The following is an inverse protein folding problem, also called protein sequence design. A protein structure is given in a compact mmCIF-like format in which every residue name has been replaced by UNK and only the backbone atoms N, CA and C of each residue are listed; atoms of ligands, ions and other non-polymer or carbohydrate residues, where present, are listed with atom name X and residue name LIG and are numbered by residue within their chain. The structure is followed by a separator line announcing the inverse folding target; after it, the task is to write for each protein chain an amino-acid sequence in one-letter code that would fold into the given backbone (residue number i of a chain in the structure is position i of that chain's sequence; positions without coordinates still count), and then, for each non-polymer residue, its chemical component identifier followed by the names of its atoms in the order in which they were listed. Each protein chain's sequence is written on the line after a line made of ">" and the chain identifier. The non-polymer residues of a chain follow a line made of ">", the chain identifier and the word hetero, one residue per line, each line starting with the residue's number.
data_IF_876315260722
#
_entry.id   IF_876315260722
#
_cell.length_a   1.000
_cell.length_b   1.000
_cell.length_c   1.000
_cell.angle_alpha   90.00
_cell.angle_beta   90.00
_cell.angle_gamma   90.00
#
_symmetry.space_group_name_H-M   'P 1'
#
loop_
_entity.id
_entity.type
_entity.pdbx_description
1 polymer ?
#
# COMPACT_ATOMS: atom_id res chain seq x y z
N UNK A 1 -41.99 -2.60 -31.05
CA UNK A 1 -40.05 -2.91 -30.97
C UNK A 1 -39.63 -1.48 -30.86
N UNK A 2 -39.03 -0.84 -30.19
CA UNK A 2 -38.67 0.20 -29.57
C UNK A 2 -39.66 0.73 -28.58
N UNK A 3 -39.77 1.33 -27.10
CA UNK A 3 -38.87 1.78 -26.49
C UNK A 3 -38.79 1.56 -24.85
N UNK A 4 -38.83 0.57 -24.14
CA UNK A 4 -39.03 0.05 -22.91
C UNK A 4 -37.29 0.15 -22.01
N UNK A 5 -36.24 0.85 -23.07
CA UNK A 5 -35.24 0.71 -22.77
C UNK A 5 -34.24 1.84 -22.06
N UNK A 6 -35.01 2.68 -21.35
CA UNK A 6 -34.67 3.97 -20.16
C UNK A 6 -35.30 3.76 -18.92
N UNK A 7 -35.29 2.95 -18.11
CA UNK A 7 -35.45 3.40 -16.66
C UNK A 7 -35.06 2.45 -15.68
N UNK A 8 -33.91 2.21 -16.08
CA UNK A 8 -33.22 1.30 -15.07
C UNK A 8 -32.15 2.11 -14.54
N UNK A 9 -32.39 3.20 -13.92
CA UNK A 9 -30.88 3.76 -13.07
C UNK A 9 -30.83 3.26 -12.10
N UNK A 10 -29.64 2.26 -12.50
CA UNK A 10 -29.01 1.63 -11.69
C UNK A 10 -28.78 2.03 -10.36
N UNK A 11 -29.11 1.58 -9.29
CA UNK A 11 -29.20 1.67 -7.63
C UNK A 11 -27.47 2.03 -8.04
N UNK A 12 -26.67 2.95 -7.35
CA UNK A 12 -25.32 3.15 -7.59
C UNK A 12 -25.00 2.33 -5.74
N UNK A 13 -24.56 1.54 -6.26
CA UNK A 13 -24.20 0.67 -5.36
C UNK A 13 -23.05 1.70 -4.80
N UNK A 14 -23.51 2.00 -3.37
CA UNK A 14 -22.85 2.82 -2.52
C UNK A 14 -21.25 1.82 -1.49
N UNK A 15 -21.35 0.62 -1.56
CA UNK A 15 -20.72 -0.13 -0.71
C UNK A 15 -19.48 -0.68 -2.20
N UNK A 16 -19.79 -0.84 -3.30
CA UNK A 16 -18.71 -1.45 -4.16
C UNK A 16 -17.78 -0.56 -4.51
N UNK A 17 -16.39 -0.92 -3.82
CA UNK A 17 -15.54 -0.19 -3.79
C UNK A 17 -14.01 -0.93 -4.92
N UNK A 18 -14.70 -1.39 -5.90
CA UNK A 18 -14.10 -2.12 -7.15
C UNK A 18 -13.49 -1.09 -7.99
N UNK A 19 -12.70 -1.40 -8.87
CA UNK A 19 -11.82 -0.53 -10.27
C UNK A 19 -13.80 -0.04 -10.70
N UNK A 20 -14.56 -1.08 -10.90
CA UNK A 20 -16.04 -0.58 -11.58
C UNK A 20 -16.73 0.35 -10.52
N UNK A 21 -16.68 0.85 -9.36
CA UNK A 21 -17.23 1.40 -8.68
C UNK A 21 -18.26 2.91 -9.21
N UNK A 22 -18.93 3.07 -9.28
CA UNK A 22 -19.96 3.78 -9.54
C UNK A 22 -20.11 5.41 -8.60
N UNK A 23 -19.76 5.22 -7.51
CA UNK A 23 -19.21 5.87 -6.36
C UNK A 23 -19.06 7.64 -6.74
N UNK A 24 -19.72 8.45 -6.87
CA UNK A 24 -18.66 9.69 -7.03
C UNK A 24 -18.18 10.69 -6.64
N UNK A 25 -18.32 10.37 -4.80
CA UNK A 25 -17.40 10.84 -3.74
C UNK A 25 -16.11 10.04 -3.51
N UNK A 26 -16.40 8.63 -4.34
CA UNK A 26 -14.62 7.82 -4.07
C UNK A 26 -14.05 7.83 -5.02
N UNK A 27 -14.71 8.11 -6.18
CA UNK A 27 -14.60 8.78 -7.84
C UNK A 27 -13.36 9.57 -7.50
N UNK A 28 -13.84 10.94 -7.27
CA UNK A 28 -13.75 12.34 -6.91
C UNK A 28 -12.35 12.27 -5.83
N UNK A 29 -12.55 11.66 -5.01
CA UNK A 29 -11.48 11.18 -3.77
C UNK A 29 -9.97 10.41 -4.63
N UNK A 30 -10.14 9.58 -5.25
CA UNK A 30 -9.86 9.08 -6.05
C UNK A 30 -8.75 9.93 -7.68
N UNK A 31 -9.44 10.77 -8.33
CA UNK A 31 -8.75 11.86 -9.09
C UNK A 31 -7.88 12.60 -8.54
N UNK A 32 -8.18 13.05 -7.41
CA UNK A 32 -7.54 13.99 -6.23
C UNK A 32 -6.37 13.01 -6.14
N UNK A 33 -5.98 11.90 -5.42
CA UNK A 33 -5.03 11.37 -5.06
C UNK A 33 -4.07 10.73 -6.33
N UNK A 34 -4.55 10.51 -7.83
CA UNK A 34 -4.11 10.82 -8.79
C UNK A 34 -3.40 11.58 -9.44
N UNK A 35 -4.04 12.63 -9.02
CA UNK A 35 -3.55 14.26 -9.35
C UNK A 35 -2.48 14.94 -7.71
N UNK A 36 -1.87 14.64 -7.15
CA UNK A 36 -1.55 14.88 -5.71
C UNK A 36 -0.71 16.47 -5.74
N UNK A 37 -1.50 17.49 -5.43
CA UNK A 37 -0.76 18.32 -5.29
C UNK A 37 0.53 18.75 -4.23
N UNK A 38 1.12 19.75 -3.84
CA UNK A 38 2.73 19.78 -3.46
C UNK A 38 2.38 19.05 -1.69
N UNK A 39 1.33 19.13 -0.86
CA UNK A 39 0.76 18.85 0.51
C UNK A 39 0.61 17.67 0.29
N UNK A 40 -0.13 17.05 -1.17
CA UNK A 40 -0.91 15.82 -0.58
C UNK A 40 0.53 14.57 -1.08
N UNK A 41 1.30 15.03 -2.14
CA UNK A 41 2.49 14.05 -2.51
C UNK A 41 3.41 14.57 -1.41
N UNK A 42 3.78 15.14 -0.73
CA UNK A 42 4.53 15.67 0.80
C UNK A 42 3.71 14.69 1.98
N UNK A 43 2.42 14.52 2.05
CA UNK A 43 2.03 13.58 2.79
C UNK A 43 1.88 12.36 2.51
N UNK A 44 1.61 11.89 1.21
CA UNK A 44 1.56 10.43 0.95
C UNK A 44 3.01 9.47 1.25
N UNK A 45 3.87 10.67 0.37
CA UNK A 45 5.24 10.56 0.95
C UNK A 45 5.89 9.44 2.72
N UNK A 46 5.66 10.16 2.94
CA UNK A 46 5.81 10.28 4.74
C UNK A 46 4.65 8.93 4.94
N UNK A 47 3.55 8.63 4.49
CA UNK A 47 2.42 7.96 5.45
C UNK A 47 2.97 6.99 4.44
N UNK A 48 3.25 6.43 3.04
CA UNK A 48 4.15 5.26 2.21
C UNK A 48 5.23 4.75 3.05
N UNK A 49 5.87 5.11 3.72
CA UNK A 49 7.31 4.74 4.75
C UNK A 49 7.06 4.42 5.86
N UNK A 50 6.25 5.29 6.91
CA UNK A 50 5.91 5.26 7.95
C UNK A 50 5.38 3.73 8.69
N UNK A 51 5.71 3.08 9.38
CA UNK A 51 5.43 1.73 9.71
C UNK A 51 3.63 1.07 10.06
N UNK A 52 3.29 2.31 10.94
CA UNK A 52 1.99 2.19 10.53
C UNK A 52 1.17 2.38 10.08
N UNK A 53 1.59 3.41 9.06
CA UNK A 53 0.67 4.08 8.48
C UNK A 53 0.66 3.43 6.94
N UNK A 54 1.60 3.28 6.58
CA UNK A 54 2.03 2.60 5.21
C UNK A 54 1.00 1.24 4.85
N UNK A 55 0.58 0.44 5.54
CA UNK A 55 -0.53 -0.56 4.87
C UNK A 55 -1.82 0.10 5.07
N UNK A 56 -2.23 1.07 5.78
CA UNK A 56 -3.72 1.77 6.08
C UNK A 56 -4.17 3.41 5.21
N UNK A 57 -2.66 3.96 4.86
CA UNK A 57 -3.74 5.25 4.21
C UNK A 57 -4.04 5.11 2.58
N UNK A 58 -3.92 3.98 2.07
CA UNK A 58 -4.49 3.74 1.11
C UNK A 58 -5.96 3.86 0.94
N UNK A 59 -6.73 4.02 2.26
CA UNK A 59 -8.02 3.84 2.52
C UNK A 59 -8.72 4.97 2.93
N UNK A 60 -7.83 6.20 3.21
CA UNK A 60 -7.87 7.76 3.27
C UNK A 60 -8.19 8.24 2.70
N UNK A 61 -9.18 8.77 3.14
CA UNK A 61 -9.17 10.43 1.98
C UNK A 61 -8.62 11.35 2.11
N UNK A 62 -8.01 12.12 1.31
CA UNK A 62 -7.10 13.09 0.81
C UNK A 62 -6.98 14.02 2.40
N UNK A 63 -8.29 14.62 3.01
CA UNK A 63 -8.00 15.17 3.54
C UNK A 63 -7.24 14.64 5.14
N UNK A 64 -7.50 13.77 5.54
CA UNK A 64 -6.44 12.59 6.04
C UNK A 64 -5.34 12.41 5.53
N UNK A 65 -5.15 12.03 4.66
CA UNK A 65 -4.01 12.01 4.36
C UNK A 65 -2.95 13.10 4.98
N UNK A 66 -3.26 14.03 4.44
CA UNK A 66 -2.70 15.68 4.32
C UNK A 66 -1.96 16.25 6.03
N UNK A 67 -3.76 15.80 7.17
CA UNK A 67 -3.70 16.04 8.40
C UNK A 67 -2.73 15.04 9.28
N UNK A 68 -2.86 14.02 8.93
CA UNK A 68 -2.02 12.54 9.29
C UNK A 68 -0.49 12.66 9.09
N UNK A 69 -0.41 12.90 7.49
CA UNK A 69 0.89 12.85 7.07
C UNK A 69 1.83 14.34 7.26
N UNK A 70 1.09 15.48 7.44
CA UNK A 70 1.76 16.41 8.07
C UNK A 70 2.21 16.47 9.24
N UNK A 71 0.94 15.83 10.36
CA UNK A 71 1.71 15.84 11.49
C UNK A 71 2.72 14.83 11.78
N UNK A 72 2.87 13.87 10.99
CA UNK A 72 3.87 12.70 10.77
C UNK A 72 5.55 13.60 10.80
N UNK A 73 5.47 14.55 9.79
CA UNK A 73 6.35 15.67 9.49
C UNK A 73 7.10 16.00 10.86
N UNK A 74 5.73 16.75 11.27
CA UNK A 74 6.13 17.57 12.65
C UNK A 74 7.41 16.34 13.30
N UNK A 75 6.49 15.28 14.22
CA UNK A 75 7.29 14.66 14.65
C UNK A 75 8.50 13.36 14.32
N UNK A 76 8.26 13.40 13.24
CA UNK A 76 9.70 12.60 12.66
C UNK A 76 11.04 13.47 12.30
N UNK A 77 10.59 14.71 11.91
CA UNK A 77 11.89 15.44 11.47
C UNK A 77 12.05 16.24 12.81
N UNK A 78 13.44 16.59 13.19
CA UNK A 78 14.03 17.21 14.46
C UNK A 78 13.93 18.76 14.21
N UNK A 79 12.55 19.10 13.94
CA UNK A 79 12.44 20.55 13.86
C UNK A 79 12.40 21.54 15.02
N UNK A 80 11.86 20.77 15.86
CA UNK A 80 11.21 21.64 17.32
C UNK A 80 13.09 21.66 17.62
N UNK A 81 14.00 20.75 17.97
CA UNK A 81 15.13 21.19 18.43
C UNK A 81 16.34 21.72 18.13
N UNK A 82 15.82 21.51 16.15
CA UNK A 82 16.70 22.47 15.68
C UNK A 82 16.64 23.82 15.81
N UNK A 83 14.89 24.46 15.36
CA UNK A 83 14.65 25.88 15.86
C UNK A 83 15.04 26.39 17.29
N UNK A 84 14.50 25.30 17.92
CA UNK A 84 15.59 25.59 19.81
C UNK A 84 17.11 26.12 19.65
N UNK A 85 17.63 25.43 19.15
CA UNK A 85 19.04 25.47 18.66
C UNK A 85 19.49 26.95 18.28
N UNK A 86 18.79 27.27 17.10
CA UNK A 86 18.82 28.06 16.32
C UNK A 86 18.28 29.33 16.72
N UNK A 87 17.41 29.80 17.82
CA UNK A 87 16.99 30.84 18.59
C UNK A 87 17.89 31.07 19.90
N UNK A 88 18.33 30.20 20.32
CA UNK A 88 19.23 29.83 21.77
C UNK A 88 20.69 30.64 21.13
N UNK A 89 21.14 30.04 20.03
CA UNK A 89 22.45 30.66 19.60
C UNK A 89 22.76 32.30 19.09
N UNK A 90 21.30 32.16 18.48
CA UNK A 90 21.51 33.65 17.96
C UNK A 90 21.16 34.28 19.51
N UNK A 91 20.62 34.26 20.20
CA UNK A 91 20.23 35.18 21.41
C UNK A 91 21.48 34.66 22.40
N UNK A 92 21.98 33.73 22.86
CA UNK A 92 23.00 33.95 23.46
C UNK A 92 24.79 32.54 23.02
N UNK A 93 25.19 32.98 22.13
CA UNK A 93 26.32 32.32 21.59
C UNK A 93 27.29 31.33 22.45
N UNK A 94 27.76 31.98 23.34
CA UNK A 94 28.44 32.12 24.51
C UNK A 94 27.98 30.70 25.57
N UNK A 95 26.62 31.39 25.90
CA UNK A 95 26.38 30.21 26.44
C UNK A 95 25.47 29.09 26.15
N UNK A 96 25.45 29.09 24.80
CA UNK A 96 25.58 27.89 23.63
C UNK A 96 26.36 26.98 24.04
N UNK A 97 27.68 27.36 23.49
CA UNK A 97 29.00 26.76 23.61
C UNK A 97 29.89 26.32 24.83
N UNK A 98 28.97 26.79 25.81
CA UNK A 98 29.44 26.45 26.98
C UNK A 98 28.78 25.35 28.03
N UNK A 99 27.32 25.43 27.48
CA UNK A 99 26.46 24.95 28.46
C UNK A 99 26.23 23.36 28.39
N UNK A 100 26.36 22.47 29.50
CA UNK A 100 25.79 21.16 29.11
C UNK A 100 25.02 20.83 28.86
N UNK A 101 23.48 21.60 28.55
CA UNK A 101 22.15 21.30 28.12
C UNK A 101 22.36 22.33 26.36
N UNK A 102 23.46 22.84 26.09
CA UNK A 102 23.56 22.69 24.41
C UNK A 102 24.31 21.03 23.92
N UNK A 103 24.83 20.12 25.05
CA UNK A 103 25.27 18.89 24.18
C UNK A 103 24.23 18.19 24.19
N UNK A 104 23.40 18.29 25.18
CA UNK A 104 22.55 17.34 25.73
C UNK A 104 20.92 17.41 24.44
N UNK A 105 21.15 19.04 23.94
CA UNK A 105 19.93 19.17 22.81
C UNK A 105 20.99 18.46 21.36
N UNK A 106 21.85 19.04 21.29
CA UNK A 106 22.60 18.39 19.90
C UNK A 106 23.03 16.94 19.61
N UNK A 107 22.75 16.52 20.70
CA UNK A 107 22.62 14.56 20.96
C UNK A 107 21.43 14.60 21.20
N UNK A 108 20.12 15.12 21.38
CA UNK A 108 18.72 14.51 20.76
C UNK A 108 18.34 14.76 19.48
N UNK A 109 19.17 15.85 18.71
CA UNK A 109 19.14 16.30 17.59
C UNK A 109 19.42 15.12 16.92
N UNK A 110 20.85 14.74 17.60
CA UNK A 110 21.33 13.50 16.11
C UNK A 110 20.66 11.98 16.22
N UNK A 111 20.32 11.85 17.40
CA UNK A 111 19.10 10.90 17.93
C UNK A 111 18.12 10.91 16.95
N UNK A 112 17.30 12.08 17.12
CA UNK A 112 16.34 12.00 16.60
C UNK A 112 16.49 12.06 14.63
N UNK A 113 17.14 12.94 14.25
CA UNK A 113 17.43 13.06 12.66
C UNK A 113 18.02 11.15 12.57
N UNK A 114 18.74 10.37 13.22
CA UNK A 114 19.11 9.44 12.76
C UNK A 114 17.73 8.11 12.93
N UNK A 115 16.58 8.68 14.11
CA UNK A 115 15.56 7.93 13.63
C UNK A 115 14.28 8.54 12.31
N UNK A 116 14.55 9.91 11.70
CA UNK A 116 13.86 10.63 10.76
C UNK A 116 14.60 9.37 9.30
N UNK A 117 15.84 9.49 9.66
CA UNK A 117 17.10 8.93 8.49
C UNK A 117 16.20 7.07 8.06
N UNK A 118 15.80 6.46 9.03
CA UNK A 118 15.65 5.24 9.32
C UNK A 118 14.13 5.25 8.50
N UNK A 119 13.08 6.15 9.16
CA UNK A 119 11.96 6.46 8.15
C UNK A 119 12.11 6.66 7.07
N UNK A 120 13.01 7.76 6.59
CA UNK A 120 13.23 7.90 4.85
C UNK A 120 13.14 6.43 4.19
N UNK A 121 14.47 5.94 4.91
CA UNK A 121 14.83 4.93 4.21
C UNK A 121 13.82 3.78 3.82
N UNK A 122 13.02 3.61 4.74
CA UNK A 122 12.03 2.57 5.06
C UNK A 122 11.18 2.70 3.39
N UNK A 123 11.17 1.30 2.78
CA UNK A 123 10.50 0.84 1.65
C UNK A 123 8.91 1.47 1.34
N UNK A 124 8.80 2.17 0.30
CA UNK A 124 7.54 2.80 0.55
C UNK A 124 6.47 1.71 -0.20
N UNK A 125 5.44 1.67 0.12
CA UNK A 125 4.13 1.09 -0.04
C UNK A 125 3.54 1.55 -1.28
N UNK A 126 3.68 0.55 -2.79
CA UNK A 126 2.18 1.40 -3.36
C UNK A 126 1.01 1.74 -3.19
N UNK A 127 0.35 2.61 -3.63
CA UNK A 127 -0.85 3.46 -3.53
C UNK A 127 -1.43 2.77 -4.74
N UNK A 128 -1.91 1.36 -4.48
CA UNK A 128 -2.57 0.58 -4.90
C UNK A 128 -3.66 -0.01 -4.14
N UNK A 129 -5.10 -0.50 -4.46
CA UNK A 129 -5.84 -1.60 -4.29
C UNK A 129 -6.72 -1.11 -3.16
N UNK A 130 -6.23 0.08 -2.47
CA UNK A 130 -6.91 0.52 -1.51
C UNK A 130 -8.53 2.02 -1.99
N UNK A 131 -9.29 1.54 -1.55
CA UNK A 131 -10.92 2.45 -1.60
C UNK A 131 -10.70 3.49 -1.72
N UNK A 132 -9.74 4.65 -1.97
CA UNK A 132 -9.25 6.13 -2.25
C UNK A 132 -7.83 5.41 -3.08
N UNK A 133 -7.47 4.96 -3.10
CA UNK A 133 -5.94 4.48 -4.31
C UNK A 133 -6.59 4.57 -5.92
N UNK A 134 -5.60 5.41 -6.64
CA UNK A 134 -5.59 5.84 -7.97
C UNK A 134 -5.67 4.77 -8.59
N UNK A 135 -4.96 3.79 -8.17
CA UNK A 135 -4.50 2.56 -8.85
C UNK A 135 -5.35 1.51 -8.72
N UNK A 136 -6.13 1.12 -9.50
CA UNK A 136 -6.69 -0.65 -9.09
C UNK A 136 -6.61 -1.49 -9.84
N UNK A 137 -5.49 -2.44 -9.37
CA UNK A 137 -5.23 -3.66 -10.32
C UNK A 137 -6.37 -4.94 -10.17
N UNK A 138 -6.85 -4.69 -9.07
CA UNK A 138 -7.81 -5.95 -8.72
C UNK A 138 -8.96 -5.48 -8.47
N UNK A 139 -10.48 -6.33 -9.15
CA UNK A 139 -11.75 -6.02 -9.15
C UNK A 139 -12.03 -6.34 -7.70
N UNK A 140 -12.80 -5.36 -7.09
CA UNK A 140 -13.04 -5.38 -5.78
C UNK A 140 -12.04 -4.79 -4.72
N UNK A 141 -11.06 -4.00 -4.92
CA UNK A 141 -10.38 -3.63 -3.80
C UNK A 141 -9.69 -4.85 -2.81
N UNK A 142 -9.40 -5.60 -3.22
CA UNK A 142 -9.42 -6.94 -2.45
C UNK A 142 -7.29 -6.67 -2.45
N UNK A 143 -7.27 -6.59 -0.93
CA UNK A 143 -5.54 -6.47 -0.99
C UNK A 143 -4.69 -7.78 -1.52
N UNK A 144 -3.82 -7.46 -2.53
CA UNK A 144 -3.62 -8.34 -3.43
C UNK A 144 -2.12 -8.20 -2.37
N UNK A 145 -2.35 -10.14 -2.39
CA UNK A 145 -1.68 -10.67 -0.91
C UNK A 145 -0.23 -9.89 -0.90
N UNK A 146 0.01 -9.40 0.34
CA UNK A 146 1.24 -9.62 0.83
C UNK A 146 2.07 -10.86 0.32
N UNK A 147 3.49 -11.10 -0.09
CA UNK A 147 4.49 -12.06 -0.49
C UNK A 147 4.32 -13.13 0.81
N UNK A 148 3.05 -13.78 0.61
CA UNK A 148 2.62 -14.90 1.79
C UNK A 148 2.92 -16.10 1.31
N UNK A 149 2.77 -17.35 2.54
CA UNK A 149 3.25 -18.70 2.30
C UNK A 149 2.05 -19.12 1.09
N UNK A 150 1.01 -18.73 0.83
CA UNK A 150 -0.08 -19.03 0.33
C UNK A 150 0.02 -18.74 -1.23
N UNK A 151 1.00 -17.25 -1.84
CA UNK A 151 0.72 -17.48 -3.19
C UNK A 151 2.52 -17.82 -3.55
N UNK A 152 3.36 -18.36 -3.09
CA UNK A 152 4.75 -18.69 -3.25
C UNK A 152 4.85 -20.14 -3.18
N UNK A 153 4.27 -20.98 -4.35
CA UNK A 153 4.83 -22.68 -4.31
C UNK A 153 6.06 -22.91 -3.05
N UNK A 154 6.21 -23.72 -2.64
CA UNK A 154 7.82 -24.32 -2.14
C UNK A 154 8.53 -25.04 -3.00
N UNK A 155 9.69 -24.72 -2.95
CA UNK A 155 10.97 -25.49 -3.96
C UNK A 155 10.85 -27.11 -4.13
N UNK A 156 10.41 -27.73 -2.97
CA UNK A 156 10.12 -29.46 -3.43
C UNK A 156 8.51 -29.25 -4.30
N UNK A 157 7.64 -28.63 -4.32
CA UNK A 157 6.50 -28.46 -4.93
C UNK A 157 6.95 -28.02 -6.46
N UNK A 158 7.48 -26.96 -6.55
CA UNK A 158 7.91 -26.47 -8.07
C UNK A 158 8.93 -27.50 -8.34
N UNK A 159 9.84 -28.33 -7.70
CA UNK A 159 10.77 -29.65 -8.76
C UNK A 159 9.67 -30.31 -9.16
N UNK A 160 8.77 -30.98 -8.18
CA UNK A 160 7.33 -31.93 -8.77
C UNK A 160 6.82 -31.30 -9.78
N UNK A 161 6.53 -30.30 -10.72
CA UNK A 161 6.27 -29.92 -11.73
C UNK A 161 6.93 -29.40 -12.70
N UNK A 162 8.34 -28.90 -12.37
CA UNK A 162 9.50 -28.77 -12.81
C UNK A 162 9.47 -29.54 -14.58
N UNK A 163 9.25 -30.78 -14.83
CA UNK A 163 8.88 -31.62 -15.36
C UNK A 163 7.96 -31.42 -16.38
N UNK A 164 6.53 -31.25 -15.77
CA UNK A 164 5.66 -31.42 -16.53
C UNK A 164 5.28 -29.80 -17.29
N UNK A 165 5.21 -30.08 -18.57
CA UNK A 165 4.94 -28.73 -19.63
C UNK A 165 3.40 -28.35 -19.67
N UNK A 166 2.23 -29.37 -18.91
CA UNK A 166 0.84 -28.66 -18.73
C UNK A 166 0.40 -28.85 -17.07
N UNK A 167 -0.60 -28.33 -17.15
CA UNK A 167 -1.13 -28.11 -15.93
C UNK A 167 -2.51 -28.72 -15.83
N UNK A 168 -2.47 -29.86 -14.66
CA UNK A 168 -3.61 -30.98 -14.33
C UNK A 168 -5.23 -30.15 -14.73
N UNK A 169 -5.98 -30.27 -14.95
CA UNK A 169 -7.16 -29.66 -14.73
C UNK A 169 -7.53 -30.04 -12.83
N UNK A 170 -8.30 -28.68 -12.60
CA UNK A 170 -8.44 -28.23 -11.12
C UNK A 170 -9.59 -29.13 -10.93
N UNK A 171 -10.71 -29.20 -11.71
CA UNK A 171 -12.10 -29.72 -11.49
C UNK A 171 -12.85 -29.02 -10.36
N UNK A 172 -12.17 -27.25 -10.76
CA UNK A 172 -13.22 -26.23 -9.83
C UNK A 172 -12.84 -26.39 -8.54
N UNK A 173 -11.93 -27.37 -7.77
CA UNK A 173 -11.37 -27.41 -6.52
C UNK A 173 -10.28 -26.49 -6.00
N UNK A 174 -11.10 -26.15 -5.07
CA UNK A 174 -10.19 -24.14 -3.82
C UNK A 174 -8.78 -25.16 -3.53
N UNK A 175 -7.63 -24.07 -3.79
CA UNK A 175 -6.22 -24.64 -2.96
C UNK A 175 -6.20 -23.89 -2.15
N UNK A 176 -5.66 -24.06 -0.93
CA UNK A 176 -5.48 -23.42 0.24
C UNK A 176 -3.83 -22.65 0.38
N UNK A 177 -3.16 -23.18 -0.63
CA UNK A 177 -1.61 -22.46 -1.31
C UNK A 177 -1.18 -22.84 -2.74
N UNK A 178 -0.51 -22.13 -3.45
CA UNK A 178 0.00 -22.51 -4.60
C UNK A 178 0.98 -23.74 -4.42
N UNK A 179 1.47 -24.07 -3.25
CA UNK A 179 2.25 -25.45 -2.58
C UNK A 179 1.38 -26.91 -2.77
N UNK A 180 -0.05 -26.45 -2.76
CA UNK A 180 -0.91 -27.42 -2.79
C UNK A 180 -1.61 -27.78 -4.15
N UNK A 181 -1.43 -26.72 -4.79
CA UNK A 181 -1.81 -26.48 -6.34
C UNK A 181 -0.67 -27.62 -7.28
N UNK A 182 0.43 -27.30 -6.89
CA UNK A 182 1.72 -27.57 -7.38
C UNK A 182 1.68 -29.21 -6.86
N UNK A 183 1.43 -29.44 -5.93
CA UNK A 183 0.98 -31.22 -5.39
C UNK A 183 0.51 -31.40 -5.73
N UNK A 184 -1.06 -31.37 -6.17
CA UNK A 184 -1.51 -31.67 -7.15
C UNK A 184 -1.81 -31.72 -9.00
N UNK A 185 -0.58 -30.85 -9.07
CA UNK A 185 -0.06 -30.91 -10.62
C UNK A 185 -0.74 -29.99 -10.85
N UNK A 186 -1.04 -28.62 -10.62
CA UNK A 186 -2.46 -27.56 -10.75
C UNK A 186 -1.60 -26.52 -11.14
N UNK A 187 -1.27 -25.70 -12.08
CA UNK A 187 0.08 -24.52 -12.38
C UNK A 187 -0.72 -23.72 -13.54
N UNK A 188 -0.40 -22.55 -13.40
CA UNK A 188 -0.64 -21.67 -14.49
C UNK A 188 -2.49 -21.41 -14.33
N UNK A 189 -2.91 -21.55 -12.92
CA UNK A 189 -4.63 -21.39 -13.37
C UNK A 189 -5.20 -20.01 -13.66
N UNK A 190 -5.49 -19.83 -14.88
CA UNK A 190 -6.62 -18.49 -15.49
C UNK A 190 -7.39 -18.38 -14.68
N UNK A 191 -7.87 -17.06 -14.59
CA UNK A 191 -9.39 -16.30 -14.16
C UNK A 191 -10.06 -16.77 -14.95
N UNK A 192 -10.41 -17.37 -15.84
CA UNK A 192 -11.62 -18.23 -16.75
C UNK A 192 -11.91 -19.28 -15.78
N UNK A 193 -10.55 -20.23 -14.80
CA UNK A 193 -11.02 -21.36 -14.26
C UNK A 193 -11.70 -21.33 -12.69
N UNK A 194 -12.66 -22.22 -12.37
CA UNK A 194 -13.28 -21.95 -11.86
C UNK A 194 -12.69 -22.28 -9.97
N UNK A 195 -11.44 -22.64 -10.14
CA UNK A 195 -10.12 -22.87 -9.07
C UNK A 195 -9.48 -21.69 -9.08
N UNK A 196 -9.82 -20.77 -9.75
CA UNK A 196 -9.25 -19.62 -9.34
C UNK A 196 -9.34 -18.66 -8.65
N UNK A 197 -8.16 -17.97 -7.72
CA UNK A 197 -8.76 -17.51 -6.79
C UNK A 197 -7.97 -15.83 -6.12
N UNK A 198 -8.09 -15.08 -6.53
CA UNK A 198 -7.05 -13.94 -6.46
C UNK A 198 -5.91 -14.03 -5.46
N UNK A 199 -6.41 -14.62 -4.22
CA UNK A 199 -5.58 -14.40 -3.24
C UNK A 199 -4.13 -15.57 -4.31
N UNK A 200 -4.30 -16.60 -4.48
CA UNK A 200 -3.09 -17.28 -5.07
C UNK A 200 -2.59 -16.95 -5.89
N UNK A 201 -2.97 -15.62 -6.79
CA UNK A 201 -1.89 -14.65 -7.82
C UNK A 201 -1.54 -13.86 -7.35
N UNK A 202 -0.44 -13.48 -7.37
CA UNK A 202 1.03 -13.01 -6.63
C UNK A 202 0.99 -11.07 -7.41
N UNK A 203 0.48 -11.32 -8.95
CA UNK A 203 1.08 -9.87 -9.66
C UNK A 203 -0.54 -9.79 -9.93
N UNK A 204 -1.50 -10.80 -9.55
CA UNK A 204 -2.83 -10.23 -10.45
C UNK A 204 -2.65 -10.17 -11.73
N UNK A 205 -2.17 -10.48 -12.31
CA UNK A 205 -2.16 -10.54 -14.06
C UNK A 205 -2.86 -12.07 -14.84
N UNK A 206 -3.87 -12.30 -13.99
CA UNK A 206 -4.64 -13.06 -13.95
C UNK A 206 -4.30 -15.22 -14.26
N UNK A 207 -3.39 -15.08 -13.82
CA UNK A 207 -2.59 -16.57 -13.97
C UNK A 207 -1.99 -16.44 -12.44
N UNK A 208 -3.22 -17.66 -11.56
CA UNK A 208 -2.90 -17.87 -10.13
C UNK A 208 -1.78 -19.22 -10.62
N UNK A 209 -0.62 -19.00 -9.43
CA UNK A 209 0.62 -20.29 -9.16
C UNK A 209 1.14 -20.31 -10.58
N UNK A 210 1.94 -19.35 -11.04
CA UNK A 210 2.79 -19.53 -11.89
C UNK A 210 3.80 -20.25 -12.08
N UNK A 211 4.36 -21.07 -12.85
CA UNK A 211 5.41 -21.85 -12.53
C UNK A 211 6.73 -21.55 -12.89
#
# INVERSE_FOLDING_TARGET
>A
MSEHKLKNKAKIDTTDYSATTTDRRVLAERDKNAHPGFFLRGANWILSRFFLTRNKYQNWTTSRRILVGWLLWIIVLPIIPIVAMVLWYVNDPEGFKRSPWAKALIALTIAWAGYAGLVVTNPAQIDANGKYSPIQTAPNGEQVGKIDSVNTASQAAKEKIAQQSESKNSNGRKFANCTEAFDAGVFNIKRSNASYEPRLDRDSDGIACEK
#
